data_IF_796943103184
#
_entry.id   IF_796943103184
#
_cell.length_a   1.000
_cell.length_b   1.000
_cell.length_c   1.000
_cell.angle_alpha   90.00
_cell.angle_beta   90.00
_cell.angle_gamma   90.00
#
_symmetry.space_group_name_H-M   'P 1'
#
loop_
_entity.id
_entity.type
_entity.pdbx_description
1 polymer ?
#
# COMPACT_ATOMS: atom_id res chain seq x y z
N UNK A 1 39.36 -11.13 27.01
CA UNK A 1 37.62 -10.71 26.97
C UNK A 1 37.13 -9.73 26.61
N UNK A 2 37.16 -10.15 25.43
CA UNK A 2 36.59 -9.07 24.60
C UNK A 2 36.14 -9.76 22.95
N UNK A 3 34.94 -10.66 23.50
CA UNK A 3 34.25 -11.57 22.41
C UNK A 3 32.68 -11.45 22.64
N UNK A 4 31.81 -10.66 22.91
CA UNK A 4 30.84 -10.52 22.98
C UNK A 4 30.11 -9.13 22.69
N UNK A 5 30.02 -8.31 21.72
CA UNK A 5 29.35 -7.10 21.65
C UNK A 5 28.97 -6.70 20.31
N UNK A 6 28.89 -7.70 19.05
CA UNK A 6 28.66 -6.63 17.67
C UNK A 6 27.89 -8.58 16.89
N UNK A 7 26.38 -8.17 17.25
CA UNK A 7 25.57 -9.25 16.78
C UNK A 7 24.23 -9.00 16.66
N UNK A 8 24.03 -7.41 16.29
CA UNK A 8 22.71 -7.08 16.79
C UNK A 8 22.51 -5.69 15.32
N UNK A 9 23.18 -5.84 13.82
CA UNK A 9 22.96 -4.84 13.15
C UNK A 9 22.61 -5.49 11.71
N UNK A 10 22.29 -6.27 11.76
CA UNK A 10 21.60 -6.82 10.25
C UNK A 10 20.07 -7.51 10.33
N UNK A 11 20.17 -6.23 10.72
CA UNK A 11 18.08 -6.45 10.02
C UNK A 11 18.25 -5.71 8.86
N UNK A 12 17.98 -6.44 7.57
CA UNK A 12 17.59 -5.62 6.07
C UNK A 12 16.24 -5.00 6.22
N UNK A 13 16.59 -3.48 6.27
CA UNK A 13 15.26 -2.73 5.78
C UNK A 13 15.11 -2.96 4.69
N UNK A 14 14.54 -3.79 4.66
CA UNK A 14 13.59 -4.50 3.71
C UNK A 14 12.29 -3.03 3.30
N UNK A 15 12.92 -2.34 2.10
CA UNK A 15 12.31 -1.27 1.81
C UNK A 15 10.43 -1.48 1.52
N UNK A 16 9.42 -0.47 2.06
CA UNK A 16 7.73 -1.24 2.16
C UNK A 16 7.74 -0.35 1.54
N UNK A 17 7.66 -1.03 -0.08
CA UNK A 17 6.50 -1.20 -1.24
C UNK A 17 4.70 -1.52 -0.73
N UNK A 18 4.76 -1.92 0.29
CA UNK A 18 4.22 -2.54 1.06
C UNK A 18 2.85 -1.56 0.60
N UNK A 19 2.55 -0.47 -0.03
CA UNK A 19 1.14 0.43 0.51
C UNK A 19 1.10 1.10 -1.25
N UNK A 20 2.09 0.68 -2.40
CA UNK A 20 2.04 1.02 -3.59
C UNK A 20 0.44 0.95 -4.14
N UNK A 21 0.04 -0.04 -3.79
CA UNK A 21 -1.18 -0.80 -4.53
C UNK A 21 -2.28 -0.67 -3.52
N UNK A 22 -2.48 0.05 -2.78
CA UNK A 22 -3.66 0.53 -1.67
C UNK A 22 -4.59 1.34 -1.90
N UNK A 23 -5.71 1.61 -1.19
CA UNK A 23 -6.28 2.22 -1.68
C UNK A 23 -7.05 3.03 -0.11
N UNK A 24 -7.09 3.89 0.41
CA UNK A 24 -7.97 3.96 1.60
C UNK A 24 -9.80 3.69 1.49
N UNK A 25 -10.26 2.95 2.66
CA UNK A 25 -11.63 2.38 2.64
C UNK A 25 -11.81 3.07 3.97
N UNK A 26 -13.13 3.97 3.92
CA UNK A 26 -13.78 4.64 5.02
C UNK A 26 -15.60 4.59 5.10
N UNK A 27 -16.50 3.82 5.87
CA UNK A 27 -17.61 3.60 5.79
C UNK A 27 -18.01 4.39 7.72
N UNK A 28 -19.17 4.84 7.17
CA UNK A 28 -19.70 5.40 8.72
C UNK A 28 -21.23 5.86 8.21
N UNK A 29 -22.00 5.03 9.37
CA UNK A 29 -23.75 5.37 9.49
C UNK A 29 -24.33 6.12 10.86
N UNK A 30 -24.93 6.83 10.44
CA UNK A 30 -25.67 7.30 11.49
C UNK A 30 -25.99 6.63 12.56
N UNK A 31 -26.37 5.19 12.97
CA UNK A 31 -27.17 4.24 13.62
C UNK A 31 -25.94 3.81 14.23
N UNK A 32 -25.57 3.04 15.35
CA UNK A 32 -25.05 1.86 15.48
C UNK A 32 -25.24 0.64 14.61
N UNK A 33 -24.15 0.55 14.05
CA UNK A 33 -24.15 -0.94 12.69
C UNK A 33 -23.38 -2.00 13.51
N UNK A 34 -23.47 -3.52 14.10
CA UNK A 34 -22.78 -4.64 13.98
C UNK A 34 -22.43 -5.06 12.99
N UNK A 35 -22.57 -4.38 11.51
CA UNK A 35 -22.11 -4.53 9.74
C UNK A 35 -20.26 -3.99 9.92
N UNK A 36 -20.62 -2.71 10.28
CA UNK A 36 -19.48 -1.98 10.25
C UNK A 36 -18.35 -2.81 11.23
N UNK A 37 -18.99 -2.86 12.38
CA UNK A 37 -17.68 -3.62 13.53
C UNK A 37 -17.27 -4.53 13.17
N UNK A 38 -18.24 -5.92 12.54
CA UNK A 38 -18.14 -7.07 12.25
C UNK A 38 -16.69 -6.97 11.11
N UNK A 39 -16.60 -5.78 10.32
CA UNK A 39 -15.41 -5.58 9.86
C UNK A 39 -13.79 -5.70 10.10
N UNK A 40 -13.37 -7.13 10.38
CA UNK A 40 -12.15 -6.90 10.89
C UNK A 40 -11.08 -6.92 9.78
N UNK A 41 -10.08 -6.44 10.37
CA UNK A 41 -8.96 -5.95 9.68
C UNK A 41 -7.98 -7.22 9.63
N UNK A 42 -8.79 -7.95 8.89
CA UNK A 42 -7.19 -8.76 7.97
C UNK A 42 -5.66 -8.40 7.78
N UNK A 43 -4.56 -9.23 7.73
CA UNK A 43 -3.12 -8.72 7.45
C UNK A 43 -3.18 -7.41 6.60
N UNK A 44 -3.81 -8.03 5.55
CA UNK A 44 -4.37 -7.08 4.64
C UNK A 44 -5.69 -7.27 3.52
N UNK A 45 -6.77 -6.44 3.99
CA UNK A 45 -8.05 -7.12 3.55
C UNK A 45 -8.17 -6.44 2.23
N UNK A 46 -8.70 -7.39 0.42
CA UNK A 46 -9.07 -7.03 -0.13
C UNK A 46 -10.38 -5.88 -0.71
N UNK A 47 -10.06 -5.34 -1.58
CA UNK A 47 -11.09 -4.24 -1.60
C UNK A 47 -12.35 -4.91 -2.06
N UNK A 48 -12.52 -5.83 -2.72
CA UNK A 48 -13.56 -6.73 -3.48
C UNK A 48 -14.21 -7.80 -2.21
N UNK A 49 -13.54 -8.05 -1.26
CA UNK A 49 -13.72 -8.84 -0.08
C UNK A 49 -14.49 -8.44 0.78
N UNK A 50 -14.05 -6.75 0.96
CA UNK A 50 -14.26 -5.77 2.07
C UNK A 50 -16.16 -5.56 1.21
N UNK A 51 -16.08 -5.14 0.07
CA UNK A 51 -17.76 -5.05 -0.30
C UNK A 51 -18.57 -5.95 0.01
N UNK A 52 -17.97 -7.36 -0.90
CA UNK A 52 -18.60 -8.06 -1.10
C UNK A 52 -18.80 -9.10 0.67
N UNK A 53 -18.36 -8.62 2.15
CA UNK A 53 -19.01 -8.95 2.94
C UNK A 53 -19.72 -7.55 3.49
N UNK A 54 -19.62 -6.75 2.92
CA UNK A 54 -20.87 -5.59 3.57
C UNK A 54 -21.88 -5.77 2.60
N UNK A 55 -22.14 -5.78 1.24
CA UNK A 55 -23.47 -6.62 0.34
C UNK A 55 -24.09 -8.09 0.61
N UNK A 56 -23.32 -8.71 1.52
CA UNK A 56 -23.89 -9.82 1.68
C UNK A 56 -24.18 -9.83 3.20
N UNK A 57 -23.94 -9.51 4.11
CA UNK A 57 -24.46 -8.93 5.09
C UNK A 57 -26.01 -8.43 5.11
N UNK A 58 -27.03 -9.17 6.16
CA UNK A 58 -28.35 -8.81 5.71
C UNK A 58 -28.47 -7.37 6.56
N UNK A 59 -28.05 -6.92 7.33
CA UNK A 59 -28.01 -5.56 7.83
C UNK A 59 -28.27 -4.23 7.20
N UNK A 60 -27.21 -4.56 5.68
CA UNK A 60 -27.19 -3.62 4.69
C UNK A 60 -29.02 -3.15 4.49
N UNK A 61 -29.77 -4.21 4.18
CA UNK A 61 -31.04 -3.45 3.87
C UNK A 61 -31.83 -3.08 5.12
N UNK A 62 -31.46 -3.07 5.94
CA UNK A 62 -31.69 -2.06 6.98
C UNK A 62 -31.86 -0.45 6.66
N UNK A 63 -30.62 -0.30 6.45
CA UNK A 63 -30.72 1.50 6.03
C UNK A 63 -31.52 1.76 5.21
N UNK A 64 -32.06 2.95 5.03
CA UNK A 64 -32.82 3.54 4.28
C UNK A 64 -32.20 4.42 2.78
N UNK A 65 -31.00 4.45 3.44
CA UNK A 65 -30.11 4.99 1.67
C UNK A 65 -28.66 4.61 2.38
N UNK A 66 -28.17 3.91 1.23
CA UNK A 66 -26.81 3.43 0.87
C UNK A 66 -26.00 4.75 0.22
N UNK A 67 -24.84 5.12 0.85
CA UNK A 67 -24.32 5.97 -0.16
C UNK A 67 -22.81 5.67 -0.62
N UNK A 68 -22.66 5.33 -1.73
CA UNK A 68 -20.79 4.44 -2.28
C UNK A 68 -20.80 5.94 -3.05
N UNK A 69 -19.34 5.95 -2.43
CA UNK A 69 -18.72 6.96 -3.12
C UNK A 69 -17.66 6.52 -3.46
N UNK A 70 -17.41 7.09 -5.02
CA UNK A 70 -15.78 6.64 -5.66
C UNK A 70 -15.26 7.86 -5.67
N UNK A 71 -13.70 7.70 -5.60
CA UNK A 71 -12.98 9.04 -6.03
C UNK A 71 -11.58 8.50 -6.22
N UNK A 72 -11.37 8.74 -7.42
CA UNK A 72 -10.18 8.47 -8.61
C UNK A 72 -8.83 8.88 -7.91
N UNK A 73 -7.99 8.26 -7.68
CA UNK A 73 -6.86 8.83 -7.40
C UNK A 73 -6.87 8.97 -5.66
N UNK A 74 -7.58 8.57 -4.81
CA UNK A 74 -7.49 9.19 -3.84
C UNK A 74 -6.56 8.33 -2.90
N UNK A 75 -5.93 9.24 -1.53
CA UNK A 75 -4.88 8.55 -0.84
C UNK A 75 -5.27 8.39 0.67
N UNK A 76 -4.74 7.71 1.58
CA UNK A 76 -4.44 7.59 2.87
C UNK A 76 -4.08 8.83 3.47
N UNK A 77 -3.27 9.42 2.84
CA UNK A 77 -2.38 10.48 2.73
C UNK A 77 -3.59 11.91 3.54
N UNK A 78 -4.57 11.79 2.02
CA UNK A 78 -5.53 13.09 1.71
C UNK A 78 -6.35 13.14 3.02
N UNK A 79 -7.20 11.62 3.12
CA UNK A 79 -7.82 12.21 4.66
C UNK A 79 -6.93 11.94 5.56
N UNK A 80 -5.92 11.59 5.74
CA UNK A 80 -5.06 11.78 6.97
C UNK A 80 -4.48 13.32 7.57
N UNK A 81 -4.77 14.15 6.28
CA UNK A 81 -4.52 15.28 6.02
C UNK A 81 -5.82 16.93 6.24
N UNK A 82 -6.83 15.87 6.14
CA UNK A 82 -8.22 16.72 6.73
C UNK A 82 -8.15 17.70 7.88
N UNK A 83 -8.61 18.24 7.84
CA UNK A 83 -8.42 19.16 9.14
C UNK A 83 -9.57 19.09 10.01
N UNK A 84 -9.48 18.64 11.37
CA UNK A 84 -10.31 17.98 12.51
C UNK A 84 -11.36 18.73 11.95
N UNK A 85 -11.29 20.23 11.58
CA UNK A 85 -12.49 21.66 12.28
C UNK A 85 -13.75 20.95 10.84
N UNK A 86 -12.69 20.16 9.64
CA UNK A 86 -13.74 20.30 8.74
C UNK A 86 -15.19 19.11 8.46
N UNK A 87 -16.22 19.67 8.05
CA UNK A 87 -17.50 18.84 8.25
C UNK A 87 -17.59 17.51 7.59
N UNK A 88 -16.79 16.95 6.61
CA UNK A 88 -16.43 15.23 6.81
C UNK A 88 -15.92 15.15 7.97
N UNK A 89 -14.55 15.30 7.91
CA UNK A 89 -14.22 14.74 9.53
C UNK A 89 -14.88 14.86 10.63
N UNK A 90 -15.80 15.23 10.73
CA UNK A 90 -16.71 15.83 11.84
C UNK A 90 -17.81 14.70 11.78
N UNK A 91 -18.05 14.42 10.90
CA UNK A 91 -19.12 13.41 10.39
C UNK A 91 -18.83 11.61 10.50
N UNK A 92 -17.25 12.00 9.81
CA UNK A 92 -16.73 10.26 10.13
C UNK A 92 -16.61 10.03 11.41
N UNK A 93 -15.90 11.11 12.63
CA UNK A 93 -16.07 11.24 13.99
C UNK A 93 -16.68 11.09 14.30
N UNK A 94 -18.18 11.85 14.63
CA UNK A 94 -19.35 11.69 15.39
C UNK A 94 -19.96 10.58 14.56
N UNK A 95 -19.48 10.31 14.62
CA UNK A 95 -20.95 8.81 13.36
C UNK A 95 -20.73 7.62 14.19
N UNK A 96 -22.27 7.22 15.00
CA UNK A 96 -22.18 6.26 15.91
C UNK A 96 -21.57 5.06 15.68
N UNK A 97 -21.42 4.30 14.67
CA UNK A 97 -20.06 3.66 13.71
C UNK A 97 -19.70 4.05 12.75
N UNK A 98 -18.37 3.79 12.59
CA UNK A 98 -17.53 4.00 11.53
C UNK A 98 -16.21 2.77 11.48
N UNK A 99 -15.49 2.63 10.44
CA UNK A 99 -14.43 2.22 9.98
C UNK A 99 -13.41 2.49 8.92
N UNK A 100 -12.41 2.79 9.38
CA UNK A 100 -11.38 3.45 8.93
C UNK A 100 -10.13 2.49 8.15
N UNK A 101 -9.82 2.04 7.06
CA UNK A 101 -8.92 1.69 6.60
C UNK A 101 -8.03 2.12 6.07
N UNK A 102 -7.05 2.38 5.94
CA UNK A 102 -6.39 3.29 5.60
C UNK A 102 -5.51 2.80 3.98
N UNK A 103 -5.22 1.30 4.45
CA UNK A 103 -4.79 0.77 3.01
C UNK A 103 -5.62 -0.81 3.32
N UNK A 104 -6.51 -0.46 2.26
CA UNK A 104 -6.88 -1.30 1.61
C UNK A 104 -6.56 -2.36 0.15
N UNK A 105 -6.23 -3.49 0.07
CA UNK A 105 -5.52 -4.07 -1.42
C UNK A 105 -6.76 -3.57 -2.51
N UNK A 106 -5.88 -3.02 -3.43
CA UNK A 106 -6.97 -2.60 -5.05
C UNK A 106 -6.73 -4.57 -5.48
N UNK A 107 -8.34 -4.92 -5.94
CA UNK A 107 -8.46 -6.01 -7.03
C UNK A 107 -8.37 -5.35 -8.42
N UNK A 108 -7.56 -6.35 -9.11
CA UNK A 108 -7.24 -5.78 -10.57
C UNK A 108 -7.87 -6.23 -11.07
N UNK A 109 -9.33 -6.94 -10.68
CA UNK A 109 -10.53 -6.98 -12.01
C UNK A 109 -11.55 -5.38 -11.83
N UNK A 110 -12.47 -6.42 -12.50
CA UNK A 110 -14.16 -5.24 -12.48
C UNK A 110 -14.09 -5.30 -10.88
N UNK A 111 -13.74 -3.88 -10.46
CA UNK A 111 -14.69 -3.91 -9.32
C UNK A 111 -16.51 -4.23 -9.29
N UNK A 112 -16.57 -5.46 -8.43
CA UNK A 112 -18.36 -5.99 -8.72
C UNK A 112 -19.29 -4.45 -8.72
N UNK A 113 -20.28 -4.65 -9.48
CA UNK A 113 -21.29 -3.65 -9.51
C UNK A 113 -21.91 -4.02 -8.18
N UNK A 114 -21.63 -2.95 -7.46
CA UNK A 114 -21.64 -3.26 -5.64
C UNK A 114 -23.21 -2.36 -6.02
N UNK A 115 -23.14 -1.54 -6.37
CA UNK A 115 -24.48 -0.57 -6.14
C UNK A 115 -25.88 -1.12 -6.79
N UNK A 116 -25.22 -1.98 -7.91
CA UNK A 116 -26.65 -2.46 -8.73
C UNK A 116 -27.06 -3.73 -7.84
N UNK A 117 -25.91 -4.66 -7.52
CA UNK A 117 -26.64 -5.58 -6.66
C UNK A 117 -27.16 -5.20 -5.25
N UNK A 118 -26.90 -4.36 -4.89
CA UNK A 118 -27.32 -3.84 -3.56
C UNK A 118 -29.20 -3.46 -4.09
N UNK A 119 -29.18 -2.79 -5.11
CA UNK A 119 -29.99 -2.23 -5.63
C UNK A 119 -31.20 -3.29 -5.68
N UNK A 120 -30.66 -4.75 -6.21
CA UNK A 120 -31.59 -5.43 -6.50
C UNK A 120 -32.20 -6.30 -5.27
N UNK A 121 -30.71 -6.50 -4.26
CA UNK A 121 -31.00 -7.34 -2.82
C UNK A 121 -32.17 -6.60 -2.02
N UNK A 122 -31.75 -5.20 -1.76
CA UNK A 122 -32.64 -5.01 -1.00
C UNK A 122 -33.92 -3.68 -1.60
N UNK A 123 -34.35 -4.06 -2.87
CA UNK A 123 -35.59 -3.32 -3.37
C UNK A 123 -35.10 -2.33 -3.91
N UNK A 124 -33.89 -1.67 -3.69
CA UNK A 124 -33.41 -0.14 -3.46
C UNK A 124 -33.59 0.56 -5.14
N UNK A 125 -33.90 2.00 -5.30
CA UNK A 125 -33.87 2.53 -6.13
C UNK A 125 -32.15 2.64 -6.62
N UNK A 126 -31.16 2.37 -7.66
CA UNK A 126 -30.32 3.20 -7.81
C UNK A 126 -29.97 4.35 -8.83
N UNK A 127 -29.51 5.18 -7.54
CA UNK A 127 -29.54 6.74 -8.50
C UNK A 127 -28.00 7.10 -8.45
N UNK A 128 -27.86 7.65 -9.87
CA UNK A 128 -26.39 8.16 -9.65
C UNK A 128 -26.21 9.62 -9.33
N UNK A 129 -25.37 9.88 -8.87
CA UNK A 129 -25.42 11.21 -8.08
C UNK A 129 -24.17 11.53 -8.42
N UNK A 130 -23.79 13.58 -9.09
CA UNK A 130 -22.61 14.11 -9.65
C UNK A 130 -22.84 15.08 -8.57
N UNK A 131 -21.61 15.15 -7.79
CA UNK A 131 -21.55 16.37 -6.45
C UNK A 131 -21.20 17.62 -7.18
N UNK A 132 -22.27 18.43 -6.31
CA UNK A 132 -22.84 20.25 -7.03
C UNK A 132 -24.17 19.47 -8.06
N UNK A 133 -24.46 18.76 -8.52
CA UNK A 133 -25.83 18.78 -9.25
C UNK A 133 -27.18 18.73 -8.36
N UNK A 134 -28.00 19.61 -8.77
CA UNK A 134 -28.52 20.06 -7.84
C UNK A 134 -30.56 19.45 -7.57
N UNK A 135 -30.26 18.34 -8.88
CA UNK A 135 -31.30 17.36 -9.62
C UNK A 135 -31.24 16.26 -9.08
N UNK A 136 -31.49 15.58 -7.74
CA UNK A 136 -31.66 14.36 -7.42
C UNK A 136 -33.06 13.87 -6.71
N UNK A 137 -34.20 13.27 -7.38
CA UNK A 137 -35.61 13.29 -6.97
C UNK A 137 -35.44 12.07 -5.81
N UNK A 138 -34.89 12.19 -4.78
CA UNK A 138 -35.32 11.23 -3.91
C UNK A 138 -36.92 10.34 -3.45
N UNK A 139 -37.70 10.17 -3.63
CA UNK A 139 -39.07 9.43 -3.44
C UNK A 139 -38.99 9.44 -1.63
N UNK A 140 -39.44 9.68 -1.17
CA UNK A 140 -39.74 9.62 0.29
C UNK A 140 -39.90 7.75 0.96
N UNK A 141 -41.05 7.57 -0.41
CA UNK A 141 -41.36 5.86 0.04
C UNK A 141 -40.44 5.03 -0.25
N UNK A 142 -39.44 5.25 -0.65
CA UNK A 142 -38.44 4.24 -1.23
C UNK A 142 -37.23 4.11 -0.47
N UNK A 143 -36.33 2.85 -0.59
CA UNK A 143 -35.06 2.71 0.03
C UNK A 143 -34.10 3.30 -1.05
N UNK A 144 -33.22 3.87 -1.51
CA UNK A 144 -32.22 4.26 -2.37
C UNK A 144 -30.62 4.02 -2.19
N UNK A 145 -30.16 3.49 -3.30
CA UNK A 145 -28.59 3.28 -3.19
C UNK A 145 -28.67 4.37 -4.16
N UNK A 146 -27.21 5.25 -2.99
CA UNK A 146 -26.48 6.85 -4.52
C UNK A 146 -24.97 5.93 -4.67
N UNK A 147 -25.14 6.38 -5.74
CA UNK A 147 -23.78 5.95 -6.40
C UNK A 147 -23.09 7.63 -6.94
N UNK A 148 -22.35 7.86 -5.97
CA UNK A 148 -21.29 9.01 -6.18
C UNK A 148 -20.44 9.29 -6.57
N UNK A 149 -19.60 10.28 -7.94
CA UNK A 149 -18.52 9.84 -8.39
C UNK A 149 -18.26 11.05 -8.08
N UNK A 150 -16.72 11.09 -7.52
CA UNK A 150 -15.95 12.31 -7.57
C UNK A 150 -15.18 12.61 -8.41
N UNK A 151 -14.94 13.70 -8.60
CA UNK A 151 -13.51 14.20 -9.80
C UNK A 151 -12.30 13.30 -9.28
N UNK A 152 -11.39 13.04 -10.28
CA UNK A 152 -9.80 12.56 -9.88
C UNK A 152 -9.26 13.48 -9.22
N UNK A 153 -8.40 13.31 -8.41
CA UNK A 153 -7.09 13.36 -7.75
C UNK A 153 -5.85 13.09 -8.34
N UNK A 154 -5.10 13.71 -8.96
CA UNK A 154 -3.81 14.02 -9.19
C UNK A 154 -2.62 15.27 -8.38
N UNK A 155 -1.42 14.78 -9.14
CA UNK A 155 -0.48 15.86 -8.63
C UNK A 155 0.32 15.91 -7.31
N UNK A 156 0.94 16.87 -7.33
CA UNK A 156 2.33 16.96 -6.06
C UNK A 156 0.47 17.41 -4.58
N UNK A 157 1.84 16.77 -3.36
CA UNK A 157 0.94 16.68 -2.36
C UNK A 157 0.17 17.93 -1.36
N UNK A 158 1.10 18.92 -1.97
CA UNK A 158 0.42 20.42 -1.98
C UNK A 158 -0.71 20.31 -2.46
N UNK A 159 -0.85 20.79 -3.77
CA UNK A 159 -2.12 20.57 -4.61
C UNK A 159 -2.88 19.68 -4.36
N UNK A 160 -2.95 18.61 -3.81
CA UNK A 160 -4.00 17.84 -3.64
C UNK A 160 -4.95 18.01 -2.27
N UNK A 161 -3.93 18.89 -1.18
CA UNK A 161 -4.50 19.21 -0.06
C UNK A 161 -5.51 20.28 -0.45
N UNK A 162 -5.11 21.15 -1.66
CA UNK A 162 -5.86 22.14 -1.87
C UNK A 162 -7.25 21.87 -2.47
N UNK A 163 -7.47 20.88 -2.93
CA UNK A 163 -8.26 20.32 -4.03
C UNK A 163 -9.00 18.97 -3.01
N UNK A 164 -8.77 19.04 -2.62
CA UNK A 164 -9.41 18.30 -1.05
C UNK A 164 -10.41 18.73 -0.56
N UNK A 165 -10.09 19.85 0.00
CA UNK A 165 -10.91 21.17 0.86
C UNK A 165 -11.57 21.29 -0.60
N UNK A 166 -11.74 20.99 -1.44
CA UNK A 166 -12.95 21.65 -2.28
C UNK A 166 -13.64 20.74 -2.52
N UNK A 167 -13.03 19.72 -2.71
CA UNK A 167 -13.91 18.15 -2.91
C UNK A 167 -14.74 18.17 -1.30
N UNK A 168 -14.08 18.06 -0.04
CA UNK A 168 -14.62 17.72 1.08
C UNK A 168 -16.09 19.19 1.11
N UNK A 169 -15.85 20.20 0.88
CA UNK A 169 -16.87 21.33 0.81
C UNK A 169 -18.10 20.61 -0.42
N UNK A 170 -17.82 20.14 -1.27
CA UNK A 170 -18.69 19.57 -1.80
C UNK A 170 -19.67 18.59 -1.21
N UNK A 171 -18.44 17.15 -1.01
CA UNK A 171 -19.33 16.62 -0.60
C UNK A 171 -20.47 16.42 0.77
N UNK A 172 -19.49 17.20 2.00
CA UNK A 172 -19.90 17.60 2.68
C UNK A 172 -21.46 17.97 2.73
N UNK A 173 -21.55 18.98 1.34
CA UNK A 173 -23.04 19.64 1.28
C UNK A 173 -23.96 18.27 0.90
N UNK A 174 -23.58 17.46 -0.15
CA UNK A 174 -24.42 16.51 -0.48
C UNK A 174 -24.89 15.30 0.47
N UNK A 175 -24.17 14.60 1.24
CA UNK A 175 -24.20 14.46 2.79
C UNK A 175 -25.04 14.98 3.57
N UNK A 176 -24.86 16.56 3.77
CA UNK A 176 -25.92 17.32 4.73
C UNK A 176 -27.33 17.13 3.62
N UNK A 177 -27.74 16.72 2.81
CA UNK A 177 -28.91 16.95 2.02
C UNK A 177 -29.88 15.37 2.30
N UNK A 178 -28.76 14.74 2.42
CA UNK A 178 -28.88 13.40 2.70
C UNK A 178 -29.19 12.72 4.37
N UNK A 179 -28.66 13.58 4.98
CA UNK A 179 -28.88 13.67 6.35
C UNK A 179 -29.54 13.92 6.65
N UNK A 180 -30.55 15.50 5.98
CA UNK A 180 -31.52 15.86 5.96
C UNK A 180 -32.82 15.64 5.39
N UNK A 181 -32.96 14.36 4.51
CA UNK A 181 -34.11 13.51 4.61
C UNK A 181 -33.84 12.45 4.89
N UNK A 182 -33.05 11.48 5.51
CA UNK A 182 -33.04 10.79 6.18
C UNK A 182 -31.93 10.38 7.47
N UNK A 183 -32.76 10.01 8.54
CA UNK A 183 -31.74 9.75 10.10
C UNK A 183 -31.46 8.56 9.87
N UNK A 184 -31.63 7.76 8.76
CA UNK A 184 -30.92 5.65 8.55
C UNK A 184 -30.23 5.73 7.09
N UNK A 185 -29.02 6.14 7.32
CA UNK A 185 -27.67 6.10 6.25
C UNK A 185 -26.74 5.68 6.40
N UNK A 186 -26.02 4.91 5.45
CA UNK A 186 -24.79 4.20 5.54
C UNK A 186 -23.62 4.73 4.11
N UNK A 187 -22.93 5.22 4.91
CA UNK A 187 -21.95 5.65 3.62
C UNK A 187 -20.41 5.06 3.89
N UNK A 188 -20.33 4.48 2.37
CA UNK A 188 -19.41 3.82 1.97
C UNK A 188 -18.11 4.72 1.27
N UNK A 189 -17.04 5.31 1.56
CA UNK A 189 -15.99 6.14 0.71
C UNK A 189 -15.07 5.57 0.44
N UNK A 190 -14.31 5.49 -0.50
CA UNK A 190 -13.22 4.69 -1.41
C UNK A 190 -12.86 4.76 -2.40
N UNK A 191 -11.08 5.25 -2.52
CA UNK A 191 -10.52 5.40 -3.86
C UNK A 191 -10.60 4.09 -4.91
N UNK A 192 -10.51 5.00 -5.84
CA UNK A 192 -10.50 3.99 -7.05
C UNK A 192 -9.47 4.44 -8.03
N UNK A 193 -9.20 3.47 -8.89
CA UNK A 193 -7.85 3.85 -10.19
C UNK A 193 -7.97 4.93 -10.65
N UNK A 194 -7.11 5.42 -10.58
CA UNK A 194 -7.23 6.73 -12.11
C UNK A 194 -7.03 5.98 -13.59
N UNK A 195 -7.95 6.35 -14.61
CA UNK A 195 -8.17 5.59 -15.79
C UNK A 195 -7.19 5.37 -16.64
N UNK A 196 -5.46 6.35 -16.55
CA UNK A 196 -3.94 6.06 -16.83
C UNK A 196 -3.61 4.51 -16.21
N UNK A 197 -4.09 4.36 -14.99
CA UNK A 197 -3.49 3.01 -14.02
C UNK A 197 -3.82 2.29 -14.60
N UNK A 198 -5.26 1.69 -15.14
CA UNK A 198 -6.29 1.10 -15.30
C UNK A 198 -5.80 0.22 -16.34
N UNK A 199 -5.19 0.76 -17.21
CA UNK A 199 -4.26 0.34 -18.54
C UNK A 199 -2.25 -0.36 -18.30
N UNK A 200 -2.22 -0.09 -17.01
CA UNK A 200 -0.51 -0.45 -16.96
C UNK A 200 -0.84 -1.82 -15.84
N UNK A 201 -2.09 -1.85 -15.58
CA UNK A 201 -2.39 -3.25 -14.53
C UNK A 201 -3.33 -4.37 -15.80
N UNK A 202 -2.24 -5.37 -16.39
CA UNK A 202 -2.93 -6.01 -17.14
C UNK A 202 -3.80 -6.53 -16.37
N UNK A 203 -5.00 -7.38 -16.96
CA UNK A 203 -6.34 -7.93 -16.45
C UNK A 203 -5.80 -9.27 -15.73
N UNK A 204 -6.23 -9.96 -14.73
CA UNK A 204 -5.81 -11.25 -13.89
C UNK A 204 -6.31 -12.10 -15.03
N UNK A 205 -5.15 -13.14 -16.16
CA UNK A 205 -5.58 -14.51 -16.76
C UNK A 205 -6.93 -14.89 -15.89
N UNK A 206 -7.91 -15.50 -16.48
CA UNK A 206 -9.03 -16.71 -16.23
C UNK A 206 -8.48 -17.85 -15.23
N UNK A 207 -7.18 -18.32 -15.31
CA UNK A 207 -5.97 -19.07 -14.78
C UNK A 207 -5.41 -18.85 -13.51
N UNK A 208 -5.59 -18.91 -12.72
CA UNK A 208 -4.59 -18.92 -11.62
C UNK A 208 -5.48 -19.59 -10.24
N UNK A 209 -5.58 -20.34 -10.06
CA UNK A 209 -5.38 -21.66 -8.80
C UNK A 209 -4.50 -21.08 -7.61
N UNK A 210 -5.31 -21.54 -6.30
CA UNK A 210 -4.28 -21.35 -5.18
C UNK A 210 -3.02 -21.67 -5.20
N UNK A 211 -1.98 -21.30 -4.72
CA UNK A 211 -0.60 -21.37 -4.85
C UNK A 211 -0.26 -22.30 -3.78
N UNK A 212 0.49 -23.48 -3.98
CA UNK A 212 0.95 -24.22 -3.24
C UNK A 212 2.76 -23.60 -3.09
N UNK A 213 3.91 -23.51 -2.22
CA UNK A 213 5.01 -22.92 -1.98
C UNK A 213 5.96 -23.89 -2.76
N UNK A 214 6.52 -23.61 -4.55
CA UNK A 214 8.25 -23.86 -4.72
C UNK A 214 8.76 -23.54 -5.60
N UNK A 215 9.51 -22.59 -5.93
CA UNK A 215 10.66 -23.07 -6.67
C UNK A 215 10.31 -21.74 -8.00
N UNK A 216 11.63 -21.06 -7.95
CA UNK A 216 12.98 -20.73 -9.12
C UNK A 216 12.32 -19.33 -10.11
N UNK A 217 13.22 -18.37 -9.77
CA UNK A 217 13.75 -17.81 -11.23
C UNK A 217 12.87 -16.88 -11.99
N UNK A 218 13.00 -15.51 -11.55
CA UNK A 218 11.83 -14.44 -12.35
C UNK A 218 12.91 -14.25 -13.49
N UNK A 219 12.99 -14.20 -15.02
CA UNK A 219 13.52 -13.75 -16.41
C UNK A 219 12.76 -13.69 -16.73
N UNK A 220 11.73 -12.12 -17.29
CA UNK A 220 11.43 -11.86 -18.21
C UNK A 220 11.11 -10.26 -18.57
N UNK A 221 11.90 -9.67 -19.11
CA UNK A 221 11.89 -8.18 -19.98
C UNK A 221 10.61 -7.64 -19.79
N UNK A 222 10.42 -6.30 -19.98
CA UNK A 222 9.96 -5.08 -20.44
C UNK A 222 10.19 -4.22 -20.49
N UNK A 223 10.71 -3.49 -21.72
CA UNK A 223 11.27 -1.91 -21.47
C UNK A 223 10.01 -1.40 -21.78
N UNK A 224 10.40 0.29 -20.66
CA UNK A 224 9.09 1.10 -20.40
C UNK A 224 9.46 2.41 -21.40
N UNK A 225 9.21 2.63 -22.62
CA UNK A 225 9.49 3.79 -23.10
C UNK A 225 8.67 4.98 -22.01
N UNK A 226 9.30 6.26 -21.78
CA UNK A 226 8.73 7.28 -20.82
C UNK A 226 9.22 8.76 -21.87
N UNK A 227 8.67 9.77 -21.92
CA UNK A 227 8.46 10.51 -22.69
C UNK A 227 9.12 11.82 -21.51
N UNK A 228 10.10 12.77 -22.23
CA UNK A 228 10.77 14.04 -21.69
C UNK A 228 10.68 14.52 -19.61
N UNK A 229 12.14 13.89 -19.20
CA UNK A 229 12.59 14.45 -17.91
C UNK A 229 13.95 14.49 -17.89
N UNK A 230 14.76 15.18 -17.88
CA UNK A 230 16.42 15.77 -18.00
C UNK A 230 17.33 14.39 -17.85
N UNK A 231 18.24 14.28 -18.68
CA UNK A 231 19.13 13.37 -19.19
C UNK A 231 19.23 12.34 -17.93
N UNK A 232 19.25 13.32 -16.26
CA UNK A 232 19.75 12.47 -15.56
C UNK A 232 18.83 11.72 -14.41
N UNK A 233 17.20 12.09 -15.15
CA UNK A 233 16.11 11.74 -14.37
C UNK A 233 15.67 10.27 -14.92
N UNK A 234 16.01 10.14 -16.04
CA UNK A 234 15.35 8.75 -16.72
C UNK A 234 16.57 7.72 -16.41
N UNK A 235 17.96 8.15 -15.80
CA UNK A 235 19.27 6.71 -15.59
C UNK A 235 18.73 7.05 -13.85
N UNK A 236 18.04 6.15 -13.44
CA UNK A 236 18.11 5.61 -12.10
C UNK A 236 19.26 4.95 -11.59
N UNK A 237 20.40 5.57 -11.90
CA UNK A 237 21.99 4.91 -11.98
C UNK A 237 21.97 5.27 -10.23
N UNK A 238 21.71 6.15 -9.81
CA UNK A 238 21.79 6.43 -8.05
C UNK A 238 20.62 6.24 -7.64
N UNK A 239 19.93 5.02 -7.98
CA UNK A 239 18.58 4.46 -6.93
C UNK A 239 19.40 4.03 -5.05
N UNK A 240 18.89 4.36 -3.98
CA UNK A 240 18.79 4.70 -3.07
C UNK A 240 19.80 2.96 -2.68
N UNK A 241 19.40 2.11 -3.27
CA UNK A 241 19.61 0.69 -3.23
C UNK A 241 21.44 0.26 -3.73
N UNK A 242 21.07 1.05 -4.93
CA UNK A 242 23.10 0.89 -5.37
C UNK A 242 23.66 1.75 -4.57
N UNK A 243 23.43 2.98 -3.93
CA UNK A 243 24.19 3.82 -3.15
C UNK A 243 24.21 2.96 -1.54
N UNK A 244 23.11 2.35 -1.09
CA UNK A 244 23.48 1.92 -0.06
C UNK A 244 24.95 0.37 -0.45
N UNK A 245 24.20 -0.23 -1.56
CA UNK A 245 25.50 -1.63 -1.94
C UNK A 245 26.61 -1.39 -1.92
N UNK A 246 27.04 -0.02 -2.73
CA UNK A 246 27.57 0.28 -2.64
C UNK A 246 28.69 0.78 -1.68
N UNK A 247 27.88 1.56 -0.43
CA UNK A 247 28.46 2.15 0.47
C UNK A 247 29.04 0.13 1.60
N UNK A 248 28.00 -0.49 1.86
CA UNK A 248 28.28 -1.56 1.92
C UNK A 248 29.30 -2.50 1.87
N UNK A 249 29.25 -2.25 0.56
CA UNK A 249 30.66 -3.25 -0.20
C UNK A 249 31.93 -2.39 -0.13
N UNK A 250 32.40 -1.19 0.09
CA UNK A 250 33.00 -0.41 -0.13
C UNK A 250 34.03 -0.37 1.32
N UNK A 251 32.66 -0.24 2.60
CA UNK A 251 33.04 0.29 4.03
C UNK A 251 33.28 -0.72 4.68
N UNK A 252 32.30 -2.03 4.34
CA UNK A 252 32.15 -3.39 4.98
C UNK A 252 32.76 -4.54 4.60
N UNK A 253 32.43 -4.85 3.31
CA UNK A 253 33.14 -5.88 3.06
C UNK A 253 34.64 -5.96 2.15
N UNK A 254 34.74 -4.64 1.90
CA UNK A 254 36.70 -4.54 0.97
C UNK A 254 37.61 -4.30 2.45
N UNK A 255 37.39 -3.65 3.61
CA UNK A 255 38.08 -3.82 4.63
C UNK A 255 38.10 -4.93 5.55
N UNK A 256 37.05 -5.78 5.51
CA UNK A 256 37.00 -7.12 5.86
C UNK A 256 37.63 -8.09 5.70
N UNK A 257 37.61 -8.65 3.87
CA UNK A 257 38.34 -8.80 2.97
C UNK A 257 40.16 -8.41 2.93
N UNK A 258 40.09 -7.39 3.17
CA UNK A 258 41.94 -6.45 2.98
C UNK A 258 42.34 -7.48 4.32
N UNK A 259 41.80 -7.15 5.55
CA UNK A 259 41.81 -7.49 7.09
C UNK A 259 42.44 -8.94 6.81
N UNK A 260 41.45 -10.16 6.34
CA UNK A 260 41.66 -11.48 6.01
C UNK A 260 42.71 -11.83 5.09
N UNK A 261 43.34 -10.77 3.94
CA UNK A 261 44.73 -10.73 3.39
C UNK A 261 45.52 -10.72 4.07
N UNK A 262 45.83 -9.64 4.70
CA UNK A 262 46.56 -9.30 5.65
C UNK A 262 47.23 -10.30 6.85
N UNK A 263 46.10 -11.13 6.94
CA UNK A 263 46.07 -12.09 8.31
C UNK A 263 46.96 -13.40 8.00
N UNK A 264 46.51 -13.55 6.69
CA UNK A 264 46.85 -14.65 5.67
C UNK A 264 48.54 -14.69 5.32
N UNK A 265 48.75 -12.97 5.11
CA UNK A 265 49.89 -12.81 4.33
C UNK A 265 51.02 -12.52 5.75
N UNK A 266 50.62 -12.54 6.69
CA UNK A 266 51.59 -12.72 7.99
C UNK A 266 51.28 -14.16 8.29
N UNK A 267 50.99 -15.08 8.00
CA UNK A 267 51.61 -16.29 8.13
C UNK A 267 53.08 -16.76 7.09
N UNK A 268 53.63 -16.25 8.16
CA UNK A 268 55.56 -16.99 7.59
C UNK A 268 55.53 -18.68 8.06
N UNK A 269 55.98 -19.11 6.84
CA UNK A 269 56.49 -20.30 7.11
C UNK A 269 57.95 -20.41 7.35
N UNK A 270 57.68 -21.09 9.00
CA UNK A 270 59.06 -20.94 9.33
C UNK A 270 60.23 -21.82 9.04
N UNK A 271 60.64 -21.15 7.88
CA UNK A 271 61.69 -22.17 6.99
C UNK A 271 63.20 -22.27 8.08
N UNK A 272 62.92 -23.38 8.97
CA UNK A 272 64.11 -23.95 9.76
C UNK A 272 64.26 -25.44 9.26
N UNK A 273 64.52 -25.61 7.94
CA UNK A 273 65.53 -26.67 7.29
C UNK A 273 67.22 -26.16 7.56
N UNK A 274 67.13 -26.53 9.28
CA UNK A 274 68.31 -26.73 9.70
C UNK A 274 68.85 -28.17 8.93
N UNK A 275 69.59 -28.21 8.06
CA UNK A 275 70.39 -29.43 7.37
C UNK A 275 71.57 -29.86 8.65
N UNK A 276 71.28 -31.13 9.12
CA UNK A 276 72.19 -31.12 10.45
C UNK A 276 73.00 -31.19 10.33
N UNK A 277 73.86 -30.24 11.02
CA UNK A 277 75.29 -30.26 10.21
C UNK A 277 76.43 -31.33 10.90
N UNK A 278 76.88 -31.44 9.48
CA UNK A 278 77.79 -32.38 9.02
C UNK A 278 78.29 -32.97 10.00
N UNK A 279 78.38 -34.14 10.53
CA UNK A 279 79.71 -34.66 11.04
C UNK A 279 80.86 -34.66 10.88
N UNK A 280 81.83 -34.03 11.49
CA UNK A 280 83.14 -33.42 10.73
C UNK A 280 84.64 -34.68 11.50
N UNK A 281 84.11 -35.04 10.94
CA UNK A 281 85.42 -36.43 11.46
C UNK A 281 87.15 -36.08 10.74
N UNK A 282 87.69 -35.22 11.03
CA UNK A 282 88.94 -34.78 11.13
C UNK A 282 89.64 -34.51 11.83
N UNK A 283 89.06 -34.28 12.81
CA UNK A 283 89.95 -34.12 14.30
C UNK A 283 90.26 -35.77 14.96
N UNK A 284 90.96 -36.77 14.40
CA UNK A 284 91.29 -37.75 14.63
C UNK A 284 92.58 -38.47 13.63
N UNK A 285 93.37 -37.08 13.66
CA UNK A 285 94.66 -38.43 12.92
C UNK A 285 95.73 -36.97 12.88
N UNK A 286 96.98 -37.08 13.63
CA UNK A 286 98.46 -37.29 13.42
C UNK A 286 98.60 -35.52 14.08
N UNK A 287 99.33 -35.21 15.07
CA UNK A 287 100.50 -36.24 15.54
C UNK A 287 100.60 -35.81 17.43
#
# INVERSE_FOLDING_TARGET
MAARAILLALLPFTGVFCFSNTTPFVAWSSKSSDLLRSLSPGTRPHHSALLQSIISNDDICSYDAVVVIEQPGLHSSDLRTLQPSCRLARMIKDAPASRQLPHVQRSLGSSPDVSGHLSSRCGSVLIDVRPGSSAWNLEESKKHVLLMSMPSMEGSAKYRKTVMAEHEALLSGELEKIAAWTTNYLVIYSGSPLALERRQFSPPSEFDSPPEPAGDFANATSAVVAPQGGILQNYQLLTPALITSLLVVFFILVPVVMLGIMTLASIQSPLRLEAPKGYNAQEKKVQ
#
